data_IF_301970325624
#
_entry.id   IF_301970325624
#
_cell.length_a   1.000
_cell.length_b   1.000
_cell.length_c   1.000
_cell.angle_alpha   90.00
_cell.angle_beta   90.00
_cell.angle_gamma   90.00
#
_symmetry.space_group_name_H-M   'P 1'
#
loop_
_entity.id
_entity.type
_entity.pdbx_description
1 polymer ?
#
# COMPACT_ATOMS: atom_id res chain seq x y z
N UNK A 1 0.71 5.54 -10.23
CA UNK A 1 -0.52 4.98 -11.02
C UNK A 1 -2.22 5.55 -10.15
N UNK A 2 -2.02 5.13 -8.72
CA UNK A 2 -2.64 5.41 -7.78
C UNK A 2 -3.48 6.90 -8.31
N UNK A 3 -3.33 7.84 -8.31
CA UNK A 3 -3.14 9.37 -8.84
C UNK A 3 -4.48 9.43 -9.96
N UNK A 4 -3.91 8.57 -11.13
CA UNK A 4 -4.57 8.53 -11.93
C UNK A 4 -5.85 7.88 -11.97
N UNK A 5 -6.07 7.01 -11.26
CA UNK A 5 -7.14 6.34 -11.04
C UNK A 5 -8.04 7.03 -10.27
N UNK A 6 -7.60 7.87 -9.02
CA UNK A 6 -8.53 8.97 -7.74
C UNK A 6 -8.35 10.14 -9.57
N UNK A 7 -8.19 10.69 -10.21
CA UNK A 7 -8.33 11.96 -11.43
C UNK A 7 -9.21 11.04 -12.34
N UNK A 8 -9.00 10.18 -12.44
CA UNK A 8 -9.90 9.28 -13.76
C UNK A 8 -11.69 9.11 -13.22
N UNK A 9 -11.99 8.96 -11.55
CA UNK A 9 -13.14 8.35 -10.86
C UNK A 9 -13.71 9.51 -9.93
N UNK A 10 -12.68 10.42 -9.70
CA UNK A 10 -13.30 11.51 -9.04
C UNK A 10 -13.63 12.51 -9.47
N UNK A 11 -14.72 13.21 -10.07
CA UNK A 11 -14.85 14.21 -10.58
C UNK A 11 -14.64 15.52 -9.86
N UNK A 12 -15.31 15.45 -8.61
CA UNK A 12 -15.52 16.66 -7.58
C UNK A 12 -14.37 17.01 -6.94
N UNK A 13 -13.36 18.05 -7.30
CA UNK A 13 -12.12 18.94 -6.77
C UNK A 13 -11.67 18.65 -5.19
N UNK A 14 -12.91 19.25 -4.71
CA UNK A 14 -12.75 19.02 -3.41
C UNK A 14 -12.69 17.96 -2.46
N UNK A 15 -13.61 16.22 -3.16
CA UNK A 15 -13.01 15.14 -2.53
C UNK A 15 -11.84 14.37 -2.90
N UNK A 16 -11.55 14.97 -4.24
CA UNK A 16 -10.11 14.57 -4.60
C UNK A 16 -8.73 15.14 -4.21
N UNK A 17 -9.27 16.78 -3.37
CA UNK A 17 -8.16 17.19 -2.54
C UNK A 17 -7.85 16.39 -1.26
N UNK A 18 -9.31 15.74 -0.61
CA UNK A 18 -9.76 15.42 0.42
C UNK A 18 -8.79 14.14 0.24
N UNK A 19 -8.88 13.15 -0.46
CA UNK A 19 -8.25 12.11 -0.96
C UNK A 19 -6.54 12.09 -1.47
N UNK A 20 -6.24 13.31 -1.55
CA UNK A 20 -4.60 12.93 -2.00
C UNK A 20 -4.34 13.85 -0.71
N UNK A 21 -4.69 13.99 0.21
CA UNK A 21 -4.77 14.84 1.75
C UNK A 21 -4.84 13.61 2.65
N UNK A 22 -5.33 12.27 2.58
CA UNK A 22 -5.38 11.06 3.10
C UNK A 22 -4.97 11.02 4.28
N UNK A 23 -3.75 11.20 4.44
CA UNK A 23 -3.02 10.99 5.76
C UNK A 23 -3.31 12.02 6.81
N UNK A 24 -3.94 13.21 6.47
CA UNK A 24 -4.11 14.43 7.30
C UNK A 24 -5.55 14.32 7.37
N UNK A 25 -6.67 14.20 6.73
CA UNK A 25 -8.01 13.66 6.46
C UNK A 25 -8.60 12.69 6.64
N UNK A 26 -8.01 11.71 6.50
CA UNK A 26 -8.76 9.99 7.01
C UNK A 26 -8.11 9.33 7.88
N UNK A 27 -8.46 9.10 8.96
CA UNK A 27 -8.09 8.90 10.00
C UNK A 27 -7.18 7.37 10.41
N UNK A 28 -8.00 6.46 9.53
CA UNK A 28 -7.55 4.89 8.88
C UNK A 28 -6.42 5.20 8.52
N UNK A 29 -6.44 5.82 7.50
CA UNK A 29 -4.73 6.36 6.61
C UNK A 29 -3.96 6.87 7.48
N UNK A 30 -4.21 7.66 7.95
CA UNK A 30 -3.27 8.31 9.53
C UNK A 30 -2.51 7.22 9.94
N UNK A 31 -3.33 6.58 10.89
CA UNK A 31 -2.95 5.47 11.41
C UNK A 31 -2.19 4.65 10.83
N UNK A 32 -2.72 3.75 9.65
CA UNK A 32 -1.17 3.40 8.51
C UNK A 32 0.23 4.03 8.82
N UNK A 33 -0.62 5.05 8.10
CA UNK A 33 0.94 6.39 7.68
C UNK A 33 1.92 6.29 9.19
N UNK A 34 0.99 6.83 10.36
CA UNK A 34 1.61 7.06 11.49
C UNK A 34 2.78 5.87 11.92
N UNK A 35 1.89 4.62 12.21
CA UNK A 35 2.66 3.31 12.09
C UNK A 35 4.06 3.06 11.25
N UNK A 36 3.92 3.35 10.18
CA UNK A 36 4.79 3.11 9.35
C UNK A 36 6.11 4.07 9.65
N UNK A 37 5.52 5.29 9.53
CA UNK A 37 6.74 6.41 10.38
C UNK A 37 7.58 6.28 11.69
N UNK A 38 6.61 5.61 12.67
CA UNK A 38 6.97 5.13 13.72
C UNK A 38 8.45 4.24 13.84
N UNK A 39 7.85 3.25 12.88
CA UNK A 39 9.09 1.97 12.71
C UNK A 39 10.51 2.73 11.64
N UNK A 40 9.98 3.24 10.47
CA UNK A 40 10.96 3.70 9.57
C UNK A 40 12.00 4.61 10.32
N UNK A 41 12.73 4.39 11.55
CA UNK A 41 13.09 5.69 12.41
C UNK A 41 14.45 5.38 11.91
N UNK A 42 15.74 6.22 12.16
CA UNK A 42 17.00 5.79 12.24
C UNK A 42 17.18 5.20 12.86
N UNK A 43 16.81 5.48 14.58
CA UNK A 43 17.35 4.43 15.99
C UNK A 43 16.76 3.48 15.66
N UNK A 44 15.72 2.83 14.99
CA UNK A 44 15.29 1.51 15.25
C UNK A 44 16.55 0.48 14.15
N UNK A 45 16.78 -0.92 14.68
CA UNK A 45 17.68 -1.67 14.43
C UNK A 45 17.21 -1.79 12.69
N UNK A 46 18.18 -1.92 11.81
CA UNK A 46 17.66 -1.99 10.49
C UNK A 46 17.07 -3.52 10.12
N UNK A 47 17.43 -4.55 11.09
CA UNK A 47 16.01 -5.89 11.13
C UNK A 47 15.21 -5.33 11.61
N UNK A 48 14.87 -5.15 12.31
CA UNK A 48 13.17 -4.44 12.73
C UNK A 48 12.75 -3.47 11.40
N UNK A 49 13.30 -2.52 11.16
CA UNK A 49 13.00 -1.82 9.83
C UNK A 49 12.56 -2.75 9.18
N UNK A 50 13.31 -3.77 8.28
CA UNK A 50 12.66 -4.52 7.59
C UNK A 50 11.84 -5.56 7.66
N UNK A 51 11.77 -6.17 8.65
CA UNK A 51 10.62 -6.78 8.82
C UNK A 51 9.36 -5.67 9.32
N UNK A 52 9.15 -4.30 9.37
CA UNK A 52 8.51 -3.53 10.17
C UNK A 52 7.90 -3.51 8.06
N UNK A 53 8.54 -3.22 6.96
CA UNK A 53 8.67 -2.68 6.01
C UNK A 53 8.04 -3.90 5.37
N UNK A 54 8.33 -5.96 5.41
CA UNK A 54 7.31 -6.08 5.07
C UNK A 54 6.09 -5.90 5.12
N UNK A 55 5.96 -5.98 6.29
CA UNK A 55 4.93 -5.63 7.10
C UNK A 55 3.94 -4.34 6.40
N UNK A 56 4.41 -3.34 5.83
CA UNK A 56 3.78 -2.63 4.88
C UNK A 56 3.25 -3.01 3.31
N UNK A 57 4.44 -3.41 2.77
CA UNK A 57 4.35 -3.65 1.38
C UNK A 57 3.17 -5.60 1.37
N UNK A 58 3.45 -6.40 2.04
CA UNK A 58 2.84 -7.54 2.32
C UNK A 58 1.41 -7.78 3.35
N UNK A 59 1.42 -6.88 4.18
CA UNK A 59 -0.13 -6.98 5.06
C UNK A 59 -0.53 -5.82 5.50
N UNK A 60 -0.26 -4.49 5.15
CA UNK A 60 -1.06 -3.34 5.22
C UNK A 60 -1.91 -3.21 3.79
N UNK A 61 -0.83 -3.78 2.80
CA UNK A 61 -1.79 -3.93 0.76
C UNK A 61 -2.86 -5.11 0.94
N UNK A 62 -2.30 -6.10 1.87
CA UNK A 62 -2.90 -7.52 1.76
C UNK A 62 -4.80 -6.84 1.44
N UNK A 63 -5.64 -6.65 2.53
CA UNK A 63 -7.00 -6.48 2.25
C UNK A 63 -7.50 -5.52 1.27
N UNK A 64 -6.53 -4.77 0.71
CA UNK A 64 -6.78 -3.80 0.18
C UNK A 64 -6.50 -4.55 -2.17
N UNK A 65 -5.60 -5.05 -1.72
CA UNK A 65 -5.40 -5.86 -3.16
C UNK A 65 -6.66 -7.38 -3.17
N UNK A 66 -6.83 -7.98 -1.96
CA UNK A 66 -8.06 -8.81 -2.18
C UNK A 66 -9.67 -8.53 -2.31
N UNK A 67 -9.72 -7.04 -1.78
CA UNK A 67 -10.99 -6.59 -2.24
C UNK A 67 -10.97 -6.33 -3.32
N UNK A 68 -9.90 -5.53 -4.34
CA UNK A 68 -10.16 -5.22 -5.76
C UNK A 68 -10.01 -6.67 -6.75
N UNK A 69 -9.36 -7.68 -6.09
CA UNK A 69 -9.73 -9.02 -6.58
C UNK A 69 -11.25 -9.53 -6.33
N UNK A 70 -11.70 -8.93 -5.43
CA UNK A 70 -13.08 -9.60 -5.48
C UNK A 70 -13.91 -8.82 -6.53
N UNK A 71 -13.38 -7.18 -7.06
CA UNK A 71 -14.44 -6.79 -8.15
C UNK A 71 -14.13 -7.52 -9.52
N UNK A 72 -12.93 -8.04 -9.84
CA UNK A 72 -12.43 -8.70 -10.93
C UNK A 72 -13.17 -9.90 -11.32
N UNK A 73 -13.50 -11.11 -9.94
CA UNK A 73 -14.45 -12.10 -10.24
C UNK A 73 -15.80 -11.72 -10.20
N UNK A 74 -16.09 -10.12 -10.25
CA UNK A 74 -17.31 -9.98 -10.91
C UNK A 74 -17.09 -9.51 -12.18
N UNK A 75 -16.59 -9.07 -12.53
CA UNK A 75 -16.50 -8.91 -14.11
C UNK A 75 -16.14 -7.17 -14.35
N UNK A 76 -15.64 -6.54 -12.86
CA UNK A 76 -15.90 -4.90 -12.38
C UNK A 76 -14.19 -4.18 -12.92
N UNK A 77 -14.73 -2.81 -13.48
CA UNK A 77 -13.38 -1.90 -13.29
C UNK A 77 -12.16 -2.40 -13.68
N UNK A 78 -12.21 -2.60 -15.09
CA UNK A 78 -10.95 -3.28 -16.01
C UNK A 78 -9.69 -3.06 -15.48
N UNK A 79 -9.99 -1.52 -15.74
CA UNK A 79 -8.65 -0.63 -15.88
C UNK A 79 -7.69 -0.69 -14.23
N UNK A 80 -8.77 -0.74 -13.23
CA UNK A 80 -8.39 -0.81 -11.44
C UNK A 80 -7.67 -2.17 -11.21
N UNK A 81 -8.50 -3.21 -11.92
CA UNK A 81 -8.30 -4.56 -11.28
C UNK A 81 -6.65 -4.94 -12.45
N UNK A 82 -6.66 -4.17 -13.66
CA UNK A 82 -5.31 -4.45 -14.18
C UNK A 82 -4.41 -4.10 -13.41
N UNK A 83 -4.53 -2.74 -13.04
CA UNK A 83 -3.40 -2.29 -12.39
C UNK A 83 -3.27 -2.75 -10.64
N UNK A 84 -4.34 -3.42 -10.40
CA UNK A 84 -3.86 -4.06 -9.17
C UNK A 84 -3.26 -4.84 -9.25
N UNK A 85 -3.25 -5.88 -10.39
CA UNK A 85 -2.54 -7.62 -10.34
C UNK A 85 -1.12 -6.83 -10.79
N UNK A 86 -0.34 -5.78 -11.72
CA UNK A 86 0.42 -5.40 -11.69
C UNK A 86 0.99 -4.80 -10.35
N UNK A 87 0.57 -4.08 -9.70
CA UNK A 87 1.07 -3.62 -8.40
C UNK A 87 1.02 -4.88 -7.23
N UNK A 88 0.36 -5.87 -7.23
CA UNK A 88 0.41 -6.72 -6.33
C UNK A 88 0.97 -7.92 -6.86
N UNK A 89 1.62 -8.08 -7.33
CA UNK A 89 2.91 -8.76 -7.73
C UNK A 89 4.02 -8.32 -7.24
N UNK A 90 4.31 -6.69 -7.90
CA UNK A 90 5.76 -6.03 -7.20
C UNK A 90 5.61 -5.54 -5.67
N UNK A 91 4.90 -5.68 -5.43
CA UNK A 91 4.72 -5.48 -3.69
C UNK A 91 4.82 -7.37 -3.18
N UNK A 92 4.43 -8.23 -3.59
CA UNK A 92 4.48 -9.43 -3.93
C UNK A 92 6.25 -9.89 -3.63
N UNK A 93 7.24 -9.47 -4.83
CA UNK A 93 8.58 -9.05 -5.08
C UNK A 93 9.17 -8.49 -3.76
N UNK A 94 8.58 -7.45 -3.77
CA UNK A 94 9.53 -6.38 -2.59
C UNK A 94 9.21 -6.80 -1.17
N UNK A 95 8.43 -8.00 -0.95
CA UNK A 95 7.76 -8.41 0.72
C UNK A 95 8.89 -9.64 0.48
N UNK A 96 9.18 -10.62 -0.54
CA UNK A 96 10.21 -11.48 -0.45
C UNK A 96 11.68 -11.28 -0.27
N UNK A 97 11.96 -10.23 -0.89
CA UNK A 97 12.74 -9.55 -1.05
C UNK A 97 13.14 -8.92 0.39
N UNK A 98 12.78 -8.29 1.00
CA UNK A 98 12.60 -8.10 2.76
C UNK A 98 12.75 -9.47 3.35
N UNK A 99 12.31 -10.11 3.39
CA UNK A 99 12.55 -11.43 3.89
C UNK A 99 13.81 -12.09 3.74
N UNK A 100 14.12 -12.07 2.17
CA UNK A 100 15.57 -12.61 1.89
C UNK A 100 16.93 -12.15 2.73
N UNK A 101 16.56 -10.69 2.38
CA UNK A 101 17.40 -9.58 3.20
C UNK A 101 17.69 -10.04 4.27
N UNK A 102 16.53 -10.31 5.56
CA UNK A 102 16.46 -10.23 6.66
C UNK A 102 17.19 -11.95 7.17
N UNK A 103 17.08 -12.80 6.09
CA UNK A 103 18.33 -14.20 6.60
C UNK A 103 19.48 -13.78 6.09
N UNK A 104 19.77 -12.88 5.84
CA UNK A 104 21.32 -12.39 5.36
C UNK A 104 21.53 -11.38 6.62
N UNK A 105 20.96 -11.54 7.76
CA UNK A 105 21.17 -10.12 9.00
C UNK A 105 21.97 -11.17 10.03
N UNK A 106 23.51 -10.59 10.49
CA UNK A 106 24.03 -11.83 11.56
C UNK A 106 23.68 -10.41 12.92
#
# INVERSE_FOLDING_TARGET
MYSLLIDTYIKDPRERDMLFNAISTLPYVKKKADWAIRWMNEKTPFAERLVAFACVEGIFFSGSFASIFWLRERGLMPGLTFSNELISRDEGLHTDFACLLFEHIV
#
